data_IF_616974592349
#
_entry.id   IF_616974592349
#
_cell.length_a   1.000
_cell.length_b   1.000
_cell.length_c   1.000
_cell.angle_alpha   90.00
_cell.angle_beta   90.00
_cell.angle_gamma   90.00
#
_symmetry.space_group_name_H-M   'P 1'
#
loop_
_entity.id
_entity.type
_entity.pdbx_description
1 polymer ?
#
# COMPACT_ATOMS: atom_id res chain seq x y z
N UNK A 1 4.96 50.79 -16.17
CA UNK A 1 3.95 50.42 -15.88
C UNK A 1 4.46 48.94 -15.28
N UNK A 2 4.17 48.64 -14.36
CA UNK A 2 4.66 47.23 -13.33
C UNK A 2 3.45 45.92 -13.57
N UNK A 3 3.52 44.86 -13.92
CA UNK A 3 2.62 43.48 -13.83
C UNK A 3 3.85 42.44 -13.03
N UNK A 4 4.44 42.87 -12.18
CA UNK A 4 5.15 42.36 -11.04
C UNK A 4 4.24 41.06 -10.29
N UNK A 5 4.90 39.53 -10.03
CA UNK A 5 4.17 38.99 -9.23
C UNK A 5 3.73 37.51 -9.78
N UNK A 6 3.09 37.71 -10.73
CA UNK A 6 2.18 36.35 -11.03
C UNK A 6 2.79 35.06 -11.30
N UNK A 7 3.74 35.14 -12.12
CA UNK A 7 4.73 34.36 -13.35
C UNK A 7 5.34 33.05 -12.13
N UNK A 8 5.86 33.53 -11.36
CA UNK A 8 7.52 33.11 -10.59
C UNK A 8 7.20 31.66 -9.37
N UNK A 9 5.81 30.62 -9.93
CA UNK A 9 5.91 29.73 -9.17
C UNK A 9 5.73 28.24 -9.77
N UNK A 10 5.58 28.31 -11.08
CA UNK A 10 5.75 26.57 -11.55
C UNK A 10 6.81 26.64 -12.67
N UNK A 11 8.11 27.02 -12.23
CA UNK A 11 9.27 26.32 -12.67
C UNK A 11 9.61 25.42 -12.29
N UNK A 12 10.21 24.25 -12.77
CA UNK A 12 11.51 23.20 -12.36
C UNK A 12 11.20 22.46 -11.44
N UNK A 13 11.12 21.30 -11.20
CA UNK A 13 11.97 20.16 -11.48
C UNK A 13 12.32 18.94 -12.09
N UNK A 14 13.31 19.55 -13.00
CA UNK A 14 14.09 17.51 -13.14
C UNK A 14 15.18 17.55 -12.24
N UNK A 15 15.16 16.02 -11.54
CA UNK A 15 15.71 15.73 -11.24
C UNK A 15 16.09 13.70 -11.13
N UNK A 16 16.84 13.66 -11.90
CA UNK A 16 17.57 11.72 -11.11
C UNK A 16 17.59 11.44 -9.96
N UNK A 17 17.17 10.44 -9.82
CA UNK A 17 18.14 9.32 -9.35
C UNK A 17 17.61 8.35 -8.42
N UNK A 18 18.42 7.05 -8.97
CA UNK A 18 18.69 5.77 -8.41
C UNK A 18 17.66 4.75 -7.96
N UNK A 19 17.90 3.54 -9.20
CA UNK A 19 17.58 2.18 -9.06
C UNK A 19 18.22 1.78 -7.40
N UNK A 20 16.70 0.94 -7.03
CA UNK A 20 17.20 -0.24 -5.84
C UNK A 20 16.66 -1.81 -6.97
N UNK A 21 18.22 -2.31 -7.70
CA UNK A 21 17.81 -3.61 -8.07
C UNK A 21 17.76 -4.29 -6.26
N UNK A 22 16.65 -4.81 -6.34
CA UNK A 22 16.47 -6.30 -5.02
C UNK A 22 15.65 -7.14 -6.01
N UNK A 23 16.11 -8.44 -5.98
CA UNK A 23 15.62 -9.63 -6.22
C UNK A 23 14.42 -9.92 -6.35
N UNK A 24 14.13 -10.64 -7.22
CA UNK A 24 13.01 -11.78 -7.57
C UNK A 24 13.11 -12.86 -7.06
N UNK A 25 12.31 -13.20 -5.29
CA UNK A 25 12.04 -14.49 -4.93
C UNK A 25 10.79 -15.32 -5.58
N UNK A 26 11.16 -16.49 -6.54
CA UNK A 26 10.16 -17.11 -6.89
C UNK A 26 10.11 -18.08 -5.72
N UNK A 27 9.06 -18.08 -4.78
CA UNK A 27 9.28 -19.20 -4.36
C UNK A 27 7.65 -19.57 -3.63
N UNK A 28 6.72 -21.11 -3.73
CA UNK A 28 6.20 -21.52 -4.13
C UNK A 28 5.26 -21.33 -2.72
N UNK A 29 3.82 -21.59 -2.77
CA UNK A 29 2.19 -21.99 -1.65
C UNK A 29 2.23 -22.68 -0.50
N UNK A 30 2.15 -22.06 0.54
CA UNK A 30 0.91 -22.25 1.11
C UNK A 30 1.23 -21.34 3.22
N UNK A 31 0.18 -21.00 3.01
CA UNK A 31 0.30 -19.96 4.66
C UNK A 31 -0.02 -18.47 4.29
N UNK A 32 -0.89 -17.87 3.32
CA UNK A 32 -0.36 -16.31 3.10
C UNK A 32 -2.10 -15.54 3.52
N UNK A 33 -2.75 -16.30 4.63
CA UNK A 33 -3.48 -16.45 5.73
C UNK A 33 -3.23 -16.25 7.44
N UNK A 34 -1.98 -16.53 7.38
CA UNK A 34 -1.24 -16.42 8.78
C UNK A 34 -1.17 -15.19 9.05
N UNK A 35 -1.40 -15.15 10.20
CA UNK A 35 -1.60 -13.85 11.10
C UNK A 35 0.32 -13.42 10.83
N UNK A 36 0.21 -11.75 10.89
CA UNK A 36 1.62 -10.92 11.33
C UNK A 36 1.92 -11.78 12.59
N UNK A 37 3.29 -11.66 12.71
CA UNK A 37 3.91 -11.54 14.08
C UNK A 37 3.92 -10.17 15.15
N UNK A 38 3.38 -9.97 15.98
CA UNK A 38 2.96 -9.16 17.26
C UNK A 38 3.90 -7.99 16.62
N UNK A 39 5.36 -8.46 16.70
CA UNK A 39 6.52 -7.12 16.44
C UNK A 39 6.07 -6.59 15.21
N UNK A 40 5.39 -7.07 13.59
CA UNK A 40 4.93 -6.44 12.27
C UNK A 40 4.07 -6.22 12.36
N UNK A 41 2.88 -6.22 13.22
CA UNK A 41 1.85 -5.37 12.70
C UNK A 41 1.63 -3.95 11.71
N UNK A 42 0.47 -3.85 11.29
CA UNK A 42 0.76 -2.43 10.47
C UNK A 42 0.10 -1.58 12.19
N UNK A 43 0.48 -0.45 11.85
CA UNK A 43 -0.15 0.66 12.80
C UNK A 43 -0.86 1.39 11.83
N UNK A 44 -2.10 1.94 11.76
CA UNK A 44 -2.69 2.22 10.81
C UNK A 44 -2.91 3.83 11.92
N UNK A 45 -2.83 4.92 11.15
CA UNK A 45 -2.74 6.67 11.78
C UNK A 45 -4.20 6.81 12.02
N UNK A 46 -4.09 6.19 13.36
CA UNK A 46 -5.69 6.47 14.04
C UNK A 46 -5.65 5.42 15.07
N UNK A 47 -5.07 4.84 15.30
CA UNK A 47 -4.44 3.53 16.77
C UNK A 47 -4.97 2.20 16.33
N UNK A 48 -5.55 1.88 14.92
CA UNK A 48 -6.04 0.64 14.75
C UNK A 48 -4.97 -0.19 14.29
N UNK A 49 -4.77 -1.36 14.15
CA UNK A 49 -3.57 -2.20 14.50
C UNK A 49 -4.34 -3.85 13.41
N UNK A 50 -3.55 -3.97 12.60
CA UNK A 50 -4.03 -4.91 11.42
C UNK A 50 -2.86 -5.81 11.20
N UNK A 51 -3.66 -7.15 11.84
CA UNK A 51 -2.96 -8.38 11.53
C UNK A 51 -3.12 -9.43 10.62
N UNK A 52 -3.62 -9.14 9.49
CA UNK A 52 -3.53 -10.37 8.79
C UNK A 52 -4.40 -8.83 7.43
N UNK A 53 -4.59 -9.93 6.70
CA UNK A 53 -5.34 -9.59 5.06
C UNK A 53 -6.86 -9.12 5.51
N UNK A 54 -7.70 -9.77 6.88
CA UNK A 54 -8.91 -9.20 6.63
C UNK A 54 -8.96 -8.37 7.58
N UNK A 55 -7.96 -7.96 8.21
CA UNK A 55 -8.36 -6.50 8.93
C UNK A 55 -7.99 -5.59 8.10
N UNK A 56 -6.93 -5.70 7.33
CA UNK A 56 -6.77 -5.13 5.85
C UNK A 56 -8.00 -5.13 5.28
N UNK A 57 -9.24 -5.79 4.47
CA UNK A 57 -10.28 -5.00 3.85
C UNK A 57 -11.02 -4.72 4.41
N UNK A 58 -10.79 -4.86 6.28
CA UNK A 58 -12.49 -4.33 7.00
C UNK A 58 -11.75 -2.60 6.69
N UNK A 59 -10.76 -2.44 7.22
CA UNK A 59 -9.85 -1.21 7.63
C UNK A 59 -9.74 -0.19 6.27
N UNK A 60 -9.98 -1.07 4.82
CA UNK A 60 -10.14 -0.19 3.97
C UNK A 60 -11.21 0.08 3.56
N UNK A 61 -12.06 -0.42 3.84
CA UNK A 61 -13.41 -0.06 3.71
C UNK A 61 -14.31 0.77 4.89
N UNK A 62 -13.69 1.04 6.26
CA UNK A 62 -13.67 1.74 7.40
C UNK A 62 -13.23 3.08 7.20
N UNK A 63 -12.25 3.17 7.01
CA UNK A 63 -11.10 3.98 7.12
C UNK A 63 -11.14 5.26 6.45
N UNK A 64 -10.95 7.00 6.74
CA UNK A 64 -11.38 7.87 6.03
C UNK A 64 -10.62 8.00 4.92
N UNK A 65 -10.87 9.00 4.18
CA UNK A 65 -9.81 8.94 2.47
C UNK A 65 -8.41 9.41 2.85
N UNK A 66 -8.46 10.50 4.64
CA UNK A 66 -7.50 11.54 4.87
C UNK A 66 -6.52 10.12 4.97
N UNK A 67 -6.64 9.16 5.99
CA UNK A 67 -5.66 8.23 6.98
C UNK A 67 -5.39 7.61 5.48
N UNK A 68 -6.68 7.11 5.03
CA UNK A 68 -5.94 6.22 3.44
C UNK A 68 -4.46 6.74 2.38
N UNK A 69 -4.96 7.97 2.39
CA UNK A 69 -4.06 9.03 1.38
C UNK A 69 -2.77 8.97 2.32
N UNK A 70 -2.72 8.89 3.66
CA UNK A 70 -1.07 8.96 4.83
C UNK A 70 -0.20 8.16 4.16
N UNK A 71 -1.09 6.62 3.87
CA UNK A 71 -0.75 5.57 3.33
C UNK A 71 -0.13 5.16 2.05
N UNK A 72 -1.15 5.82 1.30
CA UNK A 72 -1.31 5.71 -0.42
C UNK A 72 -1.21 6.81 -0.93
N UNK A 73 -0.16 7.23 -1.24
CA UNK A 73 0.07 8.14 -2.50
C UNK A 73 0.60 8.17 -3.86
N UNK A 74 1.47 8.84 -4.43
CA UNK A 74 1.60 8.30 -5.39
C UNK A 74 2.89 8.02 -5.40
N UNK A 75 4.10 8.10 -4.33
CA UNK A 75 5.42 7.71 -3.93
C UNK A 75 5.56 6.61 -3.43
N UNK A 76 4.29 6.31 -1.96
CA UNK A 76 4.35 5.00 -1.61
C UNK A 76 3.11 4.13 -1.29
N UNK A 77 3.32 3.09 -0.88
CA UNK A 77 1.71 2.28 -0.68
C UNK A 77 2.40 0.94 0.51
N UNK A 78 2.21 2.01 2.03
CA UNK A 78 2.60 1.03 2.91
C UNK A 78 1.87 0.03 3.31
N UNK A 79 0.96 -0.27 2.64
CA UNK A 79 -0.23 -1.46 2.93
C UNK A 79 0.68 -2.34 1.91
N UNK A 80 1.04 -2.13 0.76
CA UNK A 80 1.36 -2.99 -0.31
C UNK A 80 2.85 -3.25 0.35
N UNK A 81 3.64 -3.05 0.70
CA UNK A 81 4.91 -3.29 1.29
C UNK A 81 4.70 -4.25 2.65
N UNK A 82 3.56 -3.61 3.41
CA UNK A 82 3.34 -4.65 4.53
C UNK A 82 2.95 -6.23 4.21
N UNK A 83 2.30 -5.75 3.20
CA UNK A 83 1.40 -7.74 2.41
C UNK A 83 3.04 -7.88 1.70
N UNK A 84 3.94 -7.60 0.81
CA UNK A 84 4.79 -8.34 0.48
C UNK A 84 6.14 -8.48 2.10
N UNK A 85 6.13 -7.91 2.58
CA UNK A 85 7.48 -8.03 3.24
C UNK A 85 7.43 -8.86 4.48
N UNK A 86 5.78 -8.93 4.91
CA UNK A 86 5.42 -9.32 6.63
C UNK A 86 4.73 -10.99 6.13
N UNK A 87 3.14 -10.19 5.56
CA UNK A 87 2.64 -11.52 5.01
C UNK A 87 2.96 -12.54 3.95
N UNK A 88 4.40 -11.44 3.27
CA UNK A 88 4.68 -12.81 2.15
C UNK A 88 3.85 -12.64 0.86
N UNK A 89 3.23 -12.12 0.22
CA UNK A 89 2.16 -12.17 -0.52
C UNK A 89 2.59 -10.95 -1.95
N UNK A 90 3.75 -11.65 -2.21
CA UNK A 90 4.01 -10.21 -3.79
C UNK A 90 3.36 -10.06 -4.97
N UNK A 91 2.65 -11.60 -4.63
CA UNK A 91 1.44 -11.46 -6.13
C UNK A 91 0.55 -9.87 -5.44
N UNK A 92 -0.12 -10.20 -4.67
CA UNK A 92 -1.10 -9.18 -3.96
C UNK A 92 -0.21 -7.90 -3.87
N UNK A 93 0.79 -7.29 -2.92
CA UNK A 93 1.22 -6.32 -3.26
C UNK A 93 1.80 -5.37 -4.35
N UNK A 94 1.93 -6.42 -5.51
CA UNK A 94 1.99 -6.04 -6.71
C UNK A 94 0.98 -5.39 -7.59
N UNK A 95 -0.55 -5.91 -7.42
CA UNK A 95 -1.77 -5.28 -7.78
C UNK A 95 -2.00 -4.11 -6.63
N UNK A 96 -1.64 -4.34 -5.36
CA UNK A 96 -1.95 -3.32 -4.46
C UNK A 96 -1.48 -1.92 -5.28
N UNK A 97 0.25 -1.91 -5.46
CA UNK A 97 0.46 -0.92 -6.17
C UNK A 97 0.01 -0.36 -7.50
N UNK A 98 -0.74 -0.57 -7.84
CA UNK A 98 -1.87 -0.20 -9.00
C UNK A 98 -3.00 0.63 -8.76
N UNK A 99 -3.14 -0.02 -7.65
CA UNK A 99 -4.50 0.62 -6.50
C UNK A 99 -4.59 1.98 -6.53
N UNK A 100 -5.49 2.87 -6.64
CA UNK A 100 -5.35 4.47 -6.11
C UNK A 100 -6.79 4.67 -5.51
N UNK A 101 -7.59 3.54 -4.95
CA UNK A 101 -8.71 3.74 -4.34
C UNK A 101 -9.03 2.98 -2.99
N UNK A 102 -9.61 3.17 -1.73
CA UNK A 102 -9.60 2.40 -0.87
C UNK A 102 -10.47 1.43 -1.37
N UNK A 103 -12.05 1.66 -1.83
CA UNK A 103 -12.44 0.45 -2.35
C UNK A 103 -11.63 -0.99 -3.79
N UNK A 104 -11.33 0.10 -4.33
CA UNK A 104 -10.66 -1.27 -5.14
C UNK A 104 -9.76 -1.91 -4.76
N UNK A 105 -8.67 -1.85 -4.14
CA UNK A 105 -8.03 -1.96 -2.92
C UNK A 105 -9.02 -3.40 -1.86
N UNK A 106 -9.72 -2.77 -1.13
CA UNK A 106 -10.31 -3.68 -0.78
C UNK A 106 -11.20 -4.65 -1.07
N UNK A 107 -11.96 -4.50 -2.65
CA UNK A 107 -12.10 -5.74 -3.17
C UNK A 107 -11.36 -6.69 -3.89
N UNK A 108 -9.64 -5.93 -4.10
CA UNK A 108 -8.84 -6.73 -4.16
C UNK A 108 -8.27 -8.04 -3.54
N UNK A 109 -8.30 -7.36 -2.13
CA UNK A 109 -7.79 -8.32 -0.80
C UNK A 109 -8.55 -9.18 -0.60
N UNK A 110 -10.24 -8.90 -0.50
CA UNK A 110 -10.79 -9.96 -0.46
C UNK A 110 -11.00 -10.69 -1.89
N UNK A 111 -11.24 -10.79 -3.03
CA UNK A 111 -10.91 -11.37 -4.17
C UNK A 111 -9.80 -12.60 -3.34
N UNK A 112 -8.41 -11.54 -3.00
CA UNK A 112 -7.29 -12.80 -2.86
C UNK A 112 -7.64 -13.33 -1.19
N UNK A 113 -8.09 -13.29 -0.48
CA UNK A 113 -8.79 -14.44 0.55
C UNK A 113 -9.64 -15.08 -0.15
N UNK A 114 -10.79 -14.81 -0.53
CA UNK A 114 -11.34 -16.40 -1.20
C UNK A 114 -10.01 -17.06 -1.97
N UNK A 115 -9.44 -16.66 -2.50
CA UNK A 115 -8.29 -17.95 -3.66
C UNK A 115 -7.57 -18.30 -2.64
N UNK A 116 -7.42 -18.13 -1.15
CA UNK A 116 -6.44 -18.66 -0.49
C UNK A 116 -7.22 -19.80 0.54
N UNK A 117 -8.42 -19.41 1.03
CA UNK A 117 -9.80 -20.25 2.03
C UNK A 117 -10.30 -21.10 1.17
N UNK A 118 -10.08 -21.28 -0.12
CA UNK A 118 -10.23 -22.55 -1.35
C UNK A 118 -9.78 -23.52 -1.36
#
# INVERSE_FOLDING_TARGET
MDDIDLKRVKKMVAKKKNSVKKKKSSGKNKKMLTNAPEDKVFWVNGGVILKNLADLEKELMSMSFETFHYHVNPYKNDFANWVNDILGDPALAKELRKLKTRKSMARYVKSRIKQLTK
#
